data_IF_260997611448
#
_entry.id   IF_260997611448
#
_cell.length_a   1.000
_cell.length_b   1.000
_cell.length_c   1.000
_cell.angle_alpha   90.00
_cell.angle_beta   90.00
_cell.angle_gamma   90.00
#
_symmetry.space_group_name_H-M   'P 1'
#
loop_
_entity.id
_entity.type
_entity.pdbx_description
1 polymer ?
#
# COMPACT_ATOMS: atom_id res chain seq x y z
N UNK A 1 14.89 0.85 14.69
CA UNK A 1 14.92 2.08 15.08
C UNK A 1 16.27 2.68 15.88
N UNK A 2 16.88 1.58 17.12
CA UNK A 2 18.28 1.82 17.35
C UNK A 2 19.23 2.39 16.93
N UNK A 3 19.99 1.95 15.58
CA UNK A 3 20.30 2.36 14.45
C UNK A 3 19.78 3.98 14.55
N UNK A 4 19.07 4.37 14.07
CA UNK A 4 18.52 5.74 13.91
C UNK A 4 18.83 6.22 14.77
N UNK A 5 18.01 6.27 15.69
CA UNK A 5 18.43 6.95 17.46
C UNK A 5 19.94 7.35 17.71
N UNK A 6 21.06 6.06 17.07
CA UNK A 6 21.93 6.86 17.49
C UNK A 6 22.97 7.18 16.59
N UNK A 7 22.32 7.30 15.39
CA UNK A 7 22.85 8.39 14.00
C UNK A 7 23.63 7.52 13.31
N UNK A 8 23.60 5.79 13.87
CA UNK A 8 24.57 5.11 12.56
C UNK A 8 23.35 4.69 10.85
N UNK A 9 23.62 6.00 10.50
CA UNK A 9 22.96 5.79 9.10
C UNK A 9 23.20 4.74 8.34
N UNK A 10 24.01 4.15 8.28
CA UNK A 10 24.87 3.50 7.21
C UNK A 10 24.35 1.60 8.04
N UNK A 11 24.10 1.87 9.25
CA UNK A 11 23.91 0.10 9.80
C UNK A 11 22.54 -0.04 9.59
N UNK A 12 21.63 1.59 9.45
CA UNK A 12 20.27 1.81 9.11
C UNK A 12 20.02 1.31 7.58
N UNK A 13 20.61 1.72 6.72
CA UNK A 13 20.53 1.34 5.32
C UNK A 13 20.82 -0.02 4.87
N UNK A 14 21.90 -0.48 5.64
CA UNK A 14 22.61 -2.08 5.36
C UNK A 14 21.46 -3.20 5.81
N UNK A 15 21.04 -2.40 7.30
CA UNK A 15 19.58 -3.23 7.37
C UNK A 15 17.85 -3.28 6.62
N UNK A 16 17.73 -2.07 5.94
CA UNK A 16 16.69 -1.94 5.00
C UNK A 16 17.46 -2.00 3.90
N UNK A 17 18.21 -2.53 2.83
CA UNK A 17 18.91 -3.14 2.14
C UNK A 17 18.16 -4.93 2.54
N UNK A 18 18.44 -5.10 3.63
CA UNK A 18 18.28 -6.96 3.59
C UNK A 18 16.91 -6.96 4.23
N UNK A 19 15.69 -6.51 4.08
CA UNK A 19 14.26 -6.10 4.20
C UNK A 19 13.61 -5.65 5.41
N UNK A 20 14.53 -5.09 6.67
CA UNK A 20 14.05 -4.50 7.53
C UNK A 20 12.75 -3.59 7.41
N UNK A 21 11.86 -4.21 8.11
CA UNK A 21 10.68 -3.59 8.06
C UNK A 21 10.49 -1.44 7.89
N UNK A 22 10.50 -0.95 6.85
CA UNK A 22 10.64 0.22 7.15
C UNK A 22 9.23 1.52 7.77
N UNK A 23 8.05 0.59 8.07
CA UNK A 23 6.79 1.20 8.60
C UNK A 23 6.84 1.08 9.70
N UNK A 24 7.55 0.03 10.46
CA UNK A 24 7.80 -0.58 11.67
C UNK A 24 7.44 1.01 12.79
N UNK A 25 6.63 0.33 14.06
CA UNK A 25 6.21 1.66 15.18
C UNK A 25 7.08 0.97 16.47
N UNK A 26 7.75 1.88 17.09
CA UNK A 26 7.78 1.69 18.37
C UNK A 26 6.85 1.79 19.02
N UNK A 27 7.20 1.56 20.60
CA UNK A 27 6.48 1.82 21.61
C UNK A 27 5.74 3.10 22.07
N UNK A 28 6.15 4.06 21.52
CA UNK A 28 5.40 5.48 21.21
C UNK A 28 4.96 5.88 20.28
N UNK A 29 4.50 4.73 19.44
CA UNK A 29 4.12 4.56 17.66
C UNK A 29 4.79 5.91 16.84
N UNK A 30 6.62 5.88 17.27
CA UNK A 30 7.05 6.19 16.10
C UNK A 30 7.68 5.53 15.39
N UNK A 31 7.89 6.14 14.36
CA UNK A 31 8.41 5.04 12.41
C UNK A 31 9.67 5.75 12.76
N UNK A 32 10.25 4.69 11.58
CA UNK A 32 11.36 5.06 11.06
C UNK A 32 11.86 6.73 10.20
N UNK A 33 10.50 6.80 9.73
CA UNK A 33 10.34 8.15 8.99
C UNK A 33 9.90 9.34 10.14
N UNK A 34 9.55 9.09 11.46
CA UNK A 34 9.44 10.54 12.18
C UNK A 34 11.36 10.57 13.22
N UNK A 35 11.68 9.50 13.33
CA UNK A 35 12.84 9.63 13.86
C UNK A 35 13.74 10.57 12.83
N UNK A 36 13.44 10.25 11.50
CA UNK A 36 14.46 10.91 10.65
C UNK A 36 14.20 12.10 10.39
N UNK A 37 12.87 12.75 10.70
CA UNK A 37 12.60 13.89 10.45
C UNK A 37 13.15 14.81 12.00
N UNK A 38 12.83 14.34 12.92
CA UNK A 38 13.74 14.61 14.08
C UNK A 38 15.15 15.11 14.18
N UNK A 39 15.91 13.88 13.44
CA UNK A 39 16.93 13.95 13.51
C UNK A 39 17.51 14.89 11.95
N UNK A 40 16.50 15.77 11.34
CA UNK A 40 16.85 16.64 10.37
C UNK A 40 17.29 15.72 9.33
N UNK A 41 17.56 14.81 9.18
CA UNK A 41 18.66 14.01 8.15
C UNK A 41 17.48 13.76 6.61
N UNK A 42 17.48 14.35 5.66
CA UNK A 42 16.79 13.92 4.69
C UNK A 42 17.31 12.85 3.70
N UNK A 43 18.06 12.72 3.51
CA UNK A 43 19.01 11.64 3.04
C UNK A 43 18.54 10.56 3.37
N UNK A 44 18.57 10.10 4.99
CA UNK A 44 17.74 9.00 5.57
C UNK A 44 16.44 8.76 5.16
N UNK A 45 16.24 9.67 5.52
CA UNK A 45 14.30 9.91 5.25
C UNK A 45 13.71 9.86 4.05
N UNK A 46 14.43 10.24 2.95
CA UNK A 46 14.57 9.79 1.69
C UNK A 46 14.47 8.09 1.22
N UNK A 47 15.31 8.16 1.80
CA UNK A 47 15.75 6.07 1.53
C UNK A 47 14.62 5.50 2.68
N UNK A 48 14.43 5.81 3.95
CA UNK A 48 12.86 5.07 4.26
C UNK A 48 12.02 5.11 3.51
N UNK A 49 11.40 6.37 2.86
CA UNK A 49 10.48 6.73 2.12
C UNK A 49 10.53 5.01 1.10
N UNK A 50 11.47 5.56 0.54
CA UNK A 50 11.49 4.32 -0.89
C UNK A 50 11.54 3.24 -0.21
N UNK A 51 12.18 2.42 0.57
CA UNK A 51 11.94 1.15 0.86
C UNK A 51 10.72 0.91 1.70
N UNK A 52 9.82 1.32 2.13
CA UNK A 52 8.69 1.75 2.87
C UNK A 52 7.36 1.72 1.27
N UNK A 53 7.78 2.23 0.36
CA UNK A 53 6.61 2.38 -0.58
C UNK A 53 6.70 1.17 -1.47
N UNK A 54 8.47 0.94 -1.89
CA UNK A 54 8.72 -0.82 -2.54
C UNK A 54 8.01 -1.84 -1.43
N UNK A 55 8.62 -1.70 -0.15
CA UNK A 55 7.84 -2.54 0.55
C UNK A 55 6.18 -3.15 0.58
N UNK A 56 5.50 -1.84 0.13
CA UNK A 56 4.07 -2.00 0.46
C UNK A 56 3.50 -2.46 -1.27
N UNK A 57 4.20 -1.94 -2.46
CA UNK A 57 4.04 -2.26 -3.78
C UNK A 57 4.42 -3.85 -3.90
N UNK A 58 5.24 -4.61 -3.09
CA UNK A 58 5.94 -5.93 -3.21
C UNK A 58 4.30 -6.81 -2.05
N UNK A 59 3.95 -6.51 -1.23
CA UNK A 59 2.42 -6.40 -0.28
C UNK A 59 1.32 -6.50 -1.49
N UNK A 60 0.82 -5.16 -2.04
CA UNK A 60 0.06 -5.40 -2.63
C UNK A 60 -0.14 -6.00 -4.29
N UNK A 61 1.32 -6.28 -4.39
CA UNK A 61 1.56 -7.42 -5.94
C UNK A 61 1.17 -8.77 -4.83
N UNK A 62 1.36 -9.18 -3.91
CA UNK A 62 1.44 -10.39 -3.28
C UNK A 62 0.40 -10.85 -2.74
N UNK A 63 -0.30 -9.91 -2.23
CA UNK A 63 -2.47 -9.43 -1.71
C UNK A 63 -2.92 -10.00 -3.21
N UNK A 64 -2.79 -9.25 -4.32
CA UNK A 64 -3.90 -9.15 -5.72
C UNK A 64 -3.54 -10.72 -6.14
N UNK A 65 -1.83 -11.27 -5.75
CA UNK A 65 -2.28 -13.23 -6.30
C UNK A 65 -2.93 -14.07 -5.77
N UNK A 66 -3.07 -13.54 -4.03
CA UNK A 66 -4.11 -13.99 -2.95
C UNK A 66 -5.48 -13.86 -3.31
N UNK A 67 -5.62 -12.74 -3.77
CA UNK A 67 -7.11 -12.53 -4.07
C UNK A 67 -7.75 -12.72 -5.65
N UNK A 68 -6.34 -12.86 -6.75
CA UNK A 68 -7.04 -13.76 -7.86
C UNK A 68 -6.80 -15.15 -7.79
N UNK A 69 -6.13 -16.15 -6.46
CA UNK A 69 -6.56 -17.33 -6.44
C UNK A 69 -7.50 -17.54 -5.48
N UNK A 70 -8.05 -16.94 -5.09
CA UNK A 70 -9.31 -16.62 -4.11
C UNK A 70 -10.04 -16.48 -4.93
N UNK A 71 -10.32 -15.96 -6.23
CA UNK A 71 -12.01 -15.61 -7.08
C UNK A 71 -11.72 -16.71 -7.72
N UNK A 72 -10.58 -17.36 -8.34
CA UNK A 72 -10.63 -18.83 -9.32
C UNK A 72 -10.90 -20.13 -8.40
N UNK A 73 -10.49 -19.83 -6.95
CA UNK A 73 -11.39 -21.04 -5.87
C UNK A 73 -12.67 -20.83 -5.92
N UNK A 74 -13.12 -19.44 -5.88
CA UNK A 74 -14.67 -19.46 -5.77
C UNK A 74 -15.69 -20.05 -6.81
N UNK A 75 -16.53 -20.90 -6.51
CA UNK A 75 -17.39 -20.83 -7.52
C UNK A 75 -18.54 -19.69 -8.26
N UNK A 76 -19.00 -19.44 -9.23
CA UNK A 76 -19.68 -18.65 -9.49
C UNK A 76 -20.46 -17.50 -8.70
N UNK A 77 -19.89 -16.32 -9.07
CA UNK A 77 -19.91 -15.37 -8.16
C UNK A 77 -20.55 -13.60 -9.22
N UNK A 78 -21.35 -13.08 -8.68
CA UNK A 78 -21.87 -12.10 -9.17
C UNK A 78 -21.54 -10.81 -8.34
N UNK A 79 -20.60 -10.24 -9.03
CA UNK A 79 -20.11 -8.96 -8.77
C UNK A 79 -20.85 -7.42 -8.65
N UNK A 80 -21.10 -6.41 -8.45
CA UNK A 80 -21.97 -5.22 -8.71
C UNK A 80 -20.88 -4.15 -8.18
N UNK A 81 -20.34 -3.53 -9.14
CA UNK A 81 -18.90 -2.52 -8.91
C UNK A 81 -19.90 -1.24 -9.21
N UNK A 82 -20.60 -0.13 -8.00
CA UNK A 82 -21.01 1.31 -8.07
C UNK A 82 -19.98 1.64 -8.39
N UNK A 83 -19.86 2.92 -8.64
CA UNK A 83 -18.76 3.95 -9.09
C UNK A 83 -19.46 5.53 -8.89
N UNK A 84 -19.17 6.04 -7.62
CA UNK A 84 -19.66 7.65 -7.62
C UNK A 84 -18.19 8.50 -7.81
N UNK A 85 -18.45 9.24 -8.74
CA UNK A 85 -17.45 9.86 -9.24
C UNK A 85 -17.98 11.31 -7.95
N UNK A 86 -17.28 11.99 -7.05
CA UNK A 86 -17.28 13.30 -6.28
C UNK A 86 -15.93 14.59 -6.90
N UNK A 87 -16.65 14.69 -7.71
CA UNK A 87 -15.48 16.30 -7.56
C UNK A 87 -15.64 17.36 -6.68
N UNK A 88 -14.43 18.03 -7.14
CA UNK A 88 -14.78 19.76 -6.70
C UNK A 88 -15.04 20.51 -7.58
N UNK A 89 -15.63 20.53 -9.06
CA UNK A 89 -16.51 20.84 -9.49
C UNK A 89 -18.34 20.94 -9.93
N UNK A 90 -18.63 22.24 -9.10
CA UNK A 90 -20.24 22.04 -9.64
C UNK A 90 -20.58 21.43 -10.58
N UNK A 91 -21.73 20.30 -10.43
CA UNK A 91 -22.58 19.59 -11.70
C UNK A 91 -21.45 18.81 -12.45
N UNK A 92 -20.47 18.18 -12.17
CA UNK A 92 -19.90 17.34 -12.79
C UNK A 92 -20.46 15.94 -12.04
N UNK A 93 -20.83 15.93 -11.02
CA UNK A 93 -21.66 14.89 -10.68
C UNK A 93 -22.77 14.72 -11.66
N UNK A 94 -23.61 15.44 -12.31
CA UNK A 94 -24.97 15.22 -13.40
C UNK A 94 -24.20 14.72 -14.64
N UNK A 95 -23.04 15.20 -14.81
CA UNK A 95 -22.86 14.54 -16.10
C UNK A 95 -22.28 13.26 -16.49
N UNK A 96 -21.66 12.61 -15.02
CA UNK A 96 -21.70 11.03 -14.96
C UNK A 96 -23.05 10.62 -13.87
N UNK A 97 -24.02 9.63 -14.32
CA UNK A 97 -24.66 8.72 -13.44
C UNK A 97 -23.60 7.77 -13.29
N UNK A 98 -24.06 8.07 -11.92
CA UNK A 98 -23.43 6.44 -11.25
C UNK A 98 -23.45 5.41 -12.02
N UNK A 99 -22.32 4.94 -12.69
CA UNK A 99 -22.26 3.53 -13.54
C UNK A 99 -22.02 2.39 -12.78
N UNK A 100 -23.07 2.21 -12.20
CA UNK A 100 -23.05 0.56 -11.60
C UNK A 100 -22.71 -0.43 -12.98
N UNK A 101 -21.46 -1.38 -12.51
CA UNK A 101 -20.81 -2.04 -13.47
C UNK A 101 -20.92 -3.82 -13.36
N UNK A 102 -21.82 -4.37 -13.43
CA UNK A 102 -22.43 -5.91 -13.12
C UNK A 102 -20.89 -6.65 -13.73
N UNK A 103 -20.53 -7.61 -13.16
CA UNK A 103 -19.55 -8.54 -13.42
C UNK A 103 -20.43 -9.99 -13.17
N UNK A 104 -20.86 -10.96 -14.05
CA UNK A 104 -20.51 -12.23 -14.58
C UNK A 104 -19.79 -13.08 -14.37
N UNK A 105 -19.34 -13.76 -13.78
CA UNK A 105 -18.47 -14.92 -13.71
C UNK A 105 -19.25 -16.30 -13.34
N UNK A 106 -19.15 -17.37 -14.35
CA UNK A 106 -19.48 -18.94 -14.42
C UNK A 106 -18.69 -19.48 -15.14
N UNK A 107 -18.06 -20.37 -14.34
CA UNK A 107 -17.45 -21.97 -14.66
C UNK A 107 -18.29 -22.93 -15.33
N UNK A 108 -18.81 -22.70 -16.10
CA UNK A 108 -19.25 -24.00 -17.03
C UNK A 108 -18.53 -24.94 -16.91
N UNK A 109 -18.40 -26.23 -16.32
CA UNK A 109 -17.66 -27.46 -16.44
C UNK A 109 -18.81 -28.23 -17.51
N UNK A 110 -17.81 -28.40 -18.61
CA UNK A 110 -18.51 -29.88 -19.02
C UNK A 110 -17.90 -31.16 -19.04
#
# INVERSE_FOLDING_TARGET
MLAITLGHYECARALLEKGANAAIQNADMWSPSHEAICAGNSDLLRLIIQYRDYQRALQTSCAMERLLNLLKETSDFYAEMSWEFTSWLPFVSKMCPSDTYKVFYSHFKT
#
